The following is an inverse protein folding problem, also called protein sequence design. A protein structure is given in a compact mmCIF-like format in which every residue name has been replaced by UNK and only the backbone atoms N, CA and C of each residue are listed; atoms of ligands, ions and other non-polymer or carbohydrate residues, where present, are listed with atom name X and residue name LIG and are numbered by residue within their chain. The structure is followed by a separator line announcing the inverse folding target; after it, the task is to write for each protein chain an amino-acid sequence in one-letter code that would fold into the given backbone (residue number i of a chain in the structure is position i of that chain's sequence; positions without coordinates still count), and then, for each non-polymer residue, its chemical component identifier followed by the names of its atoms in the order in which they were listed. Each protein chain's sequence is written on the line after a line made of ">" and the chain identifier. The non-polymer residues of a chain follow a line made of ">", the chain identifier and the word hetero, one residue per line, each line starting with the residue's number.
data_IF_065557373884
#
_entry.id   IF_065557373884
#
_cell.length_a   1.000
_cell.length_b   1.000
_cell.length_c   1.000
_cell.angle_alpha   90.00
_cell.angle_beta   90.00
_cell.angle_gamma   90.00
#
_symmetry.space_group_name_H-M   'P 1'
#
loop_
_entity.id
_entity.type
_entity.pdbx_description
1 polymer ?
#
# COMPACT_ATOMS: atom_id res chain seq x y z
N UNK A 1 -6.94 14.90 23.31
CA UNK A 1 -6.24 13.46 23.65
C UNK A 1 -4.92 13.04 23.49
N UNK A 2 -4.18 13.35 21.93
CA UNK A 2 -2.93 13.14 21.45
C UNK A 2 -1.65 14.41 22.72
N UNK A 3 -2.01 15.19 22.61
CA UNK A 3 -1.21 16.79 23.58
C UNK A 3 -1.03 15.18 25.36
N UNK A 4 -1.90 14.40 25.70
CA UNK A 4 -1.53 14.21 26.89
C UNK A 4 -0.43 13.04 26.75
N UNK A 5 -1.26 11.93 25.51
CA UNK A 5 -0.68 10.57 25.33
C UNK A 5 0.78 10.85 24.81
N UNK A 6 1.34 11.63 23.24
CA UNK A 6 1.70 11.50 23.09
C UNK A 6 3.66 11.80 23.91
N UNK A 7 3.48 13.02 25.05
CA UNK A 7 4.60 12.97 25.81
C UNK A 7 4.71 11.87 26.71
N UNK A 8 4.39 10.52 26.69
CA UNK A 8 4.60 9.93 27.33
C UNK A 8 5.72 8.64 26.48
N UNK A 9 5.87 9.19 24.85
CA UNK A 9 6.64 8.67 23.81
C UNK A 9 6.83 9.44 22.45
N UNK A 10 7.96 10.35 23.48
CA UNK A 10 8.67 11.30 22.99
C UNK A 10 9.86 11.18 21.82
N UNK A 11 10.05 9.66 22.06
CA UNK A 11 11.12 9.25 21.11
C UNK A 11 10.18 9.14 19.43
N UNK A 12 9.08 8.84 19.47
CA UNK A 12 8.20 8.67 18.50
C UNK A 12 7.46 9.79 17.71
N UNK A 13 7.00 10.49 18.43
CA UNK A 13 6.12 11.66 18.33
C UNK A 13 6.18 12.77 18.93
N UNK A 14 6.01 14.52 18.46
CA UNK A 14 6.08 15.42 19.29
C UNK A 14 4.94 16.56 18.65
N UNK A 15 4.08 16.90 19.92
CA UNK A 15 3.29 17.99 19.14
C UNK A 15 4.10 18.89 19.28
N UNK A 16 3.60 19.94 18.10
CA UNK A 16 4.53 21.15 17.91
C UNK A 16 3.29 22.20 17.66
N UNK A 17 3.72 23.50 17.85
CA UNK A 17 3.25 24.83 17.46
C UNK A 17 3.30 24.89 16.24
N UNK A 18 2.83 25.75 15.15
CA UNK A 18 3.35 26.44 14.20
C UNK A 18 4.56 27.30 14.25
N UNK A 19 5.09 27.73 15.41
CA UNK A 19 6.56 29.09 15.26
C UNK A 19 7.41 27.28 15.53
N UNK A 20 7.25 26.89 16.23
CA UNK A 20 8.23 25.24 16.19
C UNK A 20 8.36 24.95 14.96
N UNK A 21 7.49 24.32 14.19
CA UNK A 21 7.82 23.72 12.57
C UNK A 21 8.08 24.53 11.43
N UNK A 22 8.24 26.14 11.89
CA UNK A 22 8.53 26.95 11.11
C UNK A 22 10.05 26.75 11.18
N UNK A 23 10.42 26.83 12.84
CA UNK A 23 11.70 27.00 13.01
C UNK A 23 12.29 25.92 12.67
N UNK A 24 12.21 24.95 12.70
CA UNK A 24 12.62 23.82 12.44
C UNK A 24 12.33 23.22 10.74
N UNK A 25 11.68 24.21 9.73
CA UNK A 25 11.12 23.67 8.22
C UNK A 25 12.14 24.61 7.32
N UNK A 26 11.95 26.10 8.48
CA UNK A 26 12.17 27.33 7.35
C UNK A 26 10.68 27.51 6.54
N UNK A 27 9.96 27.23 6.95
CA UNK A 27 8.78 27.47 5.99
C UNK A 27 7.85 27.77 7.18
N UNK A 28 6.79 28.96 7.19
CA UNK A 28 5.31 29.11 8.33
C UNK A 28 4.37 28.21 8.03
N UNK A 29 3.90 26.56 8.70
CA UNK A 29 2.91 26.42 8.40
C UNK A 29 1.57 26.95 8.56
N UNK A 30 0.59 26.81 8.17
CA UNK A 30 -1.04 27.24 8.23
C UNK A 30 -1.59 27.29 10.06
N UNK A 31 -0.76 26.26 10.28
CA UNK A 31 -0.69 25.68 12.29
C UNK A 31 -0.10 24.91 12.75
N UNK A 32 -0.45 24.37 14.00
CA UNK A 32 0.49 23.44 14.21
C UNK A 32 0.53 21.81 13.77
N UNK A 33 1.01 21.15 14.61
CA UNK A 33 0.91 19.23 14.26
C UNK A 33 1.95 19.06 14.90
N UNK A 34 2.00 17.20 14.45
CA UNK A 34 2.60 16.46 15.11
C UNK A 34 4.20 16.20 14.28
N UNK A 35 4.89 16.18 14.67
CA UNK A 35 6.47 16.00 14.53
C UNK A 35 6.86 14.27 14.66
N UNK A 36 6.86 13.09 14.17
CA UNK A 36 6.98 12.11 13.72
C UNK A 36 8.68 12.32 13.84
N UNK A 37 9.54 11.60 14.89
CA UNK A 37 10.87 11.68 15.37
C UNK A 37 11.77 11.00 14.10
N UNK A 38 10.71 9.86 13.81
CA UNK A 38 11.48 8.85 13.20
C UNK A 38 11.29 8.53 11.61
N UNK A 39 10.08 9.84 11.22
CA UNK A 39 9.12 9.67 9.90
C UNK A 39 10.53 10.29 9.11
N UNK A 40 9.69 10.06 7.65
CA UNK A 40 11.37 10.36 6.65
C UNK A 40 10.44 10.49 4.97
N UNK A 41 11.20 10.40 4.38
CA UNK A 41 10.92 10.27 2.47
C UNK A 41 11.99 9.05 2.40
N UNK A 42 11.84 8.59 1.18
CA UNK A 42 12.64 7.38 0.47
C UNK A 42 11.74 7.37 -1.07
N UNK A 43 13.34 6.78 -1.78
CA UNK A 43 13.11 6.90 -3.23
C UNK A 43 12.28 5.09 -3.37
N UNK A 44 11.04 4.80 -3.80
CA UNK A 44 10.45 3.56 -3.41
C UNK A 44 11.33 2.76 -4.75
N UNK A 45 11.59 3.18 -5.55
CA UNK A 45 12.03 2.13 -7.05
C UNK A 45 14.07 1.91 -6.34
N UNK A 46 14.41 2.54 -5.74
CA UNK A 46 15.83 1.88 -5.27
C UNK A 46 15.40 1.21 -3.93
N UNK A 47 14.62 1.41 -2.65
CA UNK A 47 14.22 0.30 -2.14
C UNK A 47 13.83 -0.94 -3.04
N UNK A 48 12.95 -1.32 -3.63
CA UNK A 48 12.63 -2.21 -4.26
C UNK A 48 13.51 -2.88 -5.08
N UNK A 49 15.05 -2.08 -6.03
CA UNK A 49 16.00 -2.44 -6.27
C UNK A 49 17.14 -2.75 -5.59
N UNK A 50 17.10 -2.04 -4.16
CA UNK A 50 18.01 -3.11 -3.00
C UNK A 50 17.59 -4.07 -2.60
N UNK A 51 16.02 -4.38 -2.23
CA UNK A 51 15.82 -5.26 -1.79
C UNK A 51 15.84 -6.76 -3.04
N UNK A 52 15.47 -6.66 -4.20
CA UNK A 52 15.47 -7.94 -5.64
C UNK A 52 16.92 -7.89 -5.58
N UNK A 53 18.39 -7.13 -5.37
CA UNK A 53 19.50 -7.74 -5.39
C UNK A 53 19.70 -8.53 -4.58
N UNK A 54 19.24 -9.14 -3.49
CA UNK A 54 19.66 -10.22 -2.73
C UNK A 54 20.49 -11.14 -3.43
N UNK A 55 21.12 -12.26 -3.04
CA UNK A 55 21.98 -13.18 -3.70
C UNK A 55 21.29 -14.47 -3.65
N UNK A 56 20.09 -14.83 -3.48
CA UNK A 56 19.28 -16.24 -3.02
C UNK A 56 18.12 -15.77 -4.09
N UNK A 57 18.05 -14.55 -4.87
CA UNK A 57 16.77 -14.16 -5.76
C UNK A 57 17.09 -14.59 -7.18
N UNK A 58 16.37 -14.91 -8.08
CA UNK A 58 16.46 -14.68 -9.07
C UNK A 58 16.02 -14.22 -10.04
N UNK A 59 15.98 -12.63 -10.08
CA UNK A 59 15.15 -11.62 -10.85
C UNK A 59 14.64 -12.11 -12.37
N UNK A 60 13.46 -12.16 -13.25
CA UNK A 60 12.97 -12.71 -14.46
C UNK A 60 12.59 -11.45 -14.74
N UNK A 61 12.51 -10.36 -15.49
CA UNK A 61 12.12 -9.30 -16.31
C UNK A 61 11.61 -9.54 -17.61
N UNK A 62 10.74 -8.22 -17.78
CA UNK A 62 10.21 -8.23 -19.22
C UNK A 62 9.16 -9.80 -19.50
N UNK A 63 8.84 -10.28 -18.75
CA UNK A 63 7.75 -11.43 -18.67
C UNK A 63 6.63 -11.54 -19.19
N UNK A 64 5.94 -10.01 -19.64
CA UNK A 64 4.43 -9.72 -20.11
C UNK A 64 3.85 -10.02 -18.93
N UNK A 65 2.20 -10.01 -19.20
CA UNK A 65 1.25 -10.75 -18.56
C UNK A 65 1.39 -12.00 -17.81
N UNK A 66 1.51 -12.15 -16.86
CA UNK A 66 1.66 -13.39 -15.92
C UNK A 66 0.30 -14.28 -15.62
N UNK A 67 0.44 -15.53 -15.86
CA UNK A 67 -0.97 -16.42 -15.00
C UNK A 67 -0.71 -17.44 -14.48
N UNK A 68 -1.13 -17.63 -13.46
CA UNK A 68 -0.75 -18.86 -12.48
C UNK A 68 -1.53 -20.20 -12.43
N UNK A 69 -1.20 -21.62 -12.49
CA UNK A 69 -1.72 -22.60 -12.84
C UNK A 69 -1.30 -23.42 -11.72
N UNK A 70 -1.80 -24.59 -11.95
CA UNK A 70 -1.30 -25.77 -11.27
C UNK A 70 -0.85 -26.67 -11.94
N UNK A 71 0.03 -27.48 -11.73
CA UNK A 71 0.52 -28.41 -12.71
C UNK A 71 0.10 -29.92 -12.24
N UNK A 72 -0.11 -30.68 -13.46
CA UNK A 72 -0.39 -32.05 -12.55
C UNK A 72 0.21 -32.96 -11.03
N UNK A 73 1.71 -32.46 -10.99
CA UNK A 73 2.66 -32.64 -10.04
C UNK A 73 1.97 -31.87 -8.78
N UNK A 74 0.83 -30.79 -8.75
CA UNK A 74 0.42 -30.57 -7.50
C UNK A 74 1.35 -29.06 -7.12
N UNK A 75 2.40 -28.67 -7.81
CA UNK A 75 2.62 -27.67 -8.07
C UNK A 75 2.56 -25.91 -8.41
N UNK A 76 2.32 -25.29 -8.24
CA UNK A 76 2.17 -23.91 -8.85
C UNK A 76 3.34 -23.63 -9.68
N UNK A 77 2.61 -23.13 -11.40
CA UNK A 77 3.30 -22.80 -12.28
C UNK A 77 2.88 -21.51 -12.52
N UNK A 78 4.13 -20.31 -13.28
CA UNK A 78 3.89 -19.22 -13.19
C UNK A 78 4.24 -19.19 -14.98
N UNK A 79 3.46 -19.02 -15.53
CA UNK A 79 3.26 -18.63 -17.34
C UNK A 79 3.17 -17.16 -17.97
N UNK A 80 3.34 -17.30 -18.81
CA UNK A 80 3.80 -15.84 -19.78
C UNK A 80 2.38 -16.13 -20.73
N UNK A 81 2.19 -15.07 -21.41
CA UNK A 81 1.13 -14.93 -22.39
C UNK A 81 0.86 -15.61 -23.46
N UNK A 82 1.55 -16.72 -23.81
CA UNK A 82 1.81 -17.88 -24.47
C UNK A 82 1.60 -19.20 -24.11
N UNK A 83 1.67 -19.30 -23.18
CA UNK A 83 1.04 -20.14 -21.83
C UNK A 83 2.71 -21.21 -21.73
N UNK A 84 3.86 -20.15 -21.96
CA UNK A 84 4.77 -21.18 -21.81
C UNK A 84 5.24 -20.79 -20.18
N UNK A 85 5.88 -21.92 -19.71
CA UNK A 85 6.00 -21.97 -18.27
C UNK A 85 7.90 -21.59 -17.96
N UNK A 86 7.45 -20.53 -17.11
CA UNK A 86 8.43 -19.43 -16.47
C UNK A 86 9.37 -20.39 -15.30
N UNK A 87 8.28 -20.80 -14.57
CA UNK A 87 8.99 -21.10 -13.39
C UNK A 87 8.02 -22.00 -12.53
N UNK A 88 8.43 -22.71 -11.70
CA UNK A 88 7.64 -23.98 -11.13
C UNK A 88 8.19 -24.15 -9.48
N UNK A 89 7.29 -24.11 -8.76
CA UNK A 89 7.63 -24.21 -7.29
C UNK A 89 6.10 -24.58 -6.03
N UNK A 90 6.66 -25.38 -5.11
CA UNK A 90 5.39 -25.88 -4.42
C UNK A 90 4.45 -24.48 -3.80
N UNK A 91 5.33 -23.30 -3.54
CA UNK A 91 4.83 -21.89 -3.04
C UNK A 91 4.84 -21.14 -3.95
N UNK A 92 3.31 -20.69 -4.44
CA UNK A 92 3.42 -19.12 -5.52
C UNK A 92 2.35 -17.67 -4.50
N UNK A 93 3.52 -16.85 -4.48
CA UNK A 93 2.87 -15.19 -4.14
C UNK A 93 2.23 -14.62 -4.73
N UNK A 94 1.22 -13.99 -4.96
CA UNK A 94 0.30 -13.02 -6.07
C UNK A 94 0.89 -11.55 -5.23
N UNK A 95 1.64 -10.70 -5.47
CA UNK A 95 2.20 -9.22 -5.14
C UNK A 95 1.99 -8.21 -6.39
N UNK A 96 0.77 -8.56 -7.39
CA UNK A 96 0.90 -7.98 -8.50
C UNK A 96 0.03 -6.83 -8.26
N UNK A 97 -0.27 -5.97 -7.19
CA UNK A 97 -1.04 -4.97 -6.81
C UNK A 97 -2.74 -5.22 -7.24
N UNK A 98 -3.07 -4.57 -8.13
CA UNK A 98 -5.10 -5.08 -8.28
C UNK A 98 -4.47 -6.25 -9.34
N UNK A 99 -3.66 -6.54 -10.06
CA UNK A 99 -3.58 -7.46 -11.35
C UNK A 99 -3.58 -9.04 -10.34
N UNK A 100 -3.75 -9.18 -9.23
CA UNK A 100 -4.16 -10.56 -8.69
C UNK A 100 -5.17 -10.64 -8.95
N UNK A 101 -6.32 -9.57 -9.00
CA UNK A 101 -7.92 -10.26 -9.76
C UNK A 101 -7.97 -11.06 -10.52
N UNK A 102 -7.19 -11.14 -11.62
CA UNK A 102 -6.94 -11.60 -12.63
C UNK A 102 -6.67 -13.24 -12.45
N UNK A 103 -5.94 -13.36 -11.62
CA UNK A 103 -5.46 -14.76 -11.58
C UNK A 103 -6.60 -15.77 -10.70
N UNK A 104 -6.32 -16.97 -10.97
CA UNK A 104 -7.41 -17.85 -10.36
C UNK A 104 -7.56 -18.24 -9.00
N UNK A 105 -8.30 -18.07 -8.31
CA UNK A 105 -8.67 -18.28 -6.78
C UNK A 105 -8.70 -16.99 -6.51
N UNK A 106 -8.42 -15.81 -6.86
CA UNK A 106 -8.10 -14.31 -5.86
C UNK A 106 -9.36 -13.45 -7.03
N UNK A 107 -9.93 -13.52 -7.86
CA UNK A 107 -10.88 -13.12 -8.51
C UNK A 107 -11.98 -12.23 -7.87
N UNK A 108 -12.23 -12.58 -6.73
CA UNK A 108 -13.05 -12.36 -5.64
C UNK A 108 -12.69 -11.08 -4.70
N UNK A 109 -11.48 -11.45 -4.70
CA UNK A 109 -10.74 -9.84 -3.84
C UNK A 109 -11.84 -8.44 -4.28
N UNK A 110 -12.46 -8.26 -3.45
CA UNK A 110 -12.48 -6.32 -2.85
C UNK A 110 -12.16 -5.48 -3.48
N UNK A 111 -10.98 -5.45 -4.51
CA UNK A 111 -10.13 -4.12 -4.51
C UNK A 111 -10.76 -3.25 -5.58
N UNK A 112 -10.20 -2.28 -5.20
CA UNK A 112 -10.25 -0.87 -6.35
C UNK A 112 -8.91 -0.29 -6.68
N UNK A 113 -9.18 0.44 -7.46
CA UNK A 113 -7.99 1.12 -8.55
C UNK A 113 -7.90 2.83 -8.19
N UNK A 114 -7.08 3.58 -7.35
CA UNK A 114 -6.97 4.80 -7.05
C UNK A 114 -5.93 5.13 -7.77
N UNK A 115 -6.56 6.13 -8.81
CA UNK A 115 -5.47 6.78 -9.38
C UNK A 115 -4.71 8.27 -8.52
N UNK A 116 -3.66 8.68 -8.43
CA UNK A 116 -3.12 9.72 -8.01
C UNK A 116 -1.82 9.98 -9.19
N UNK A 117 -2.14 11.80 -9.02
CA UNK A 117 -1.53 12.44 -9.82
C UNK A 117 -0.33 13.17 -8.70
N UNK A 118 0.84 13.37 -9.14
CA UNK A 118 1.99 14.01 -7.58
C UNK A 118 2.31 15.36 -8.80
N UNK A 119 2.74 16.13 -8.47
CA UNK A 119 3.41 17.60 -8.89
C UNK A 119 4.55 17.75 -8.19
N UNK A 120 5.63 17.49 -9.88
CA UNK A 120 7.01 17.67 -9.51
C UNK A 120 7.16 19.51 -9.00
N UNK A 121 8.24 19.85 -8.15
CA UNK A 121 8.15 21.01 -8.21
C UNK A 121 9.65 21.17 -7.97
N UNK A 122 9.75 22.06 -8.64
CA UNK A 122 11.70 22.74 -8.68
C UNK A 122 11.66 22.80 -7.25
N UNK A 123 12.96 22.68 -6.72
CA UNK A 123 13.30 23.27 -5.47
C UNK A 123 13.80 24.80 -5.90
N UNK A 124 13.33 26.02 -4.34
CA UNK A 124 13.89 27.06 -4.61
C UNK A 124 14.82 27.64 -3.23
N UNK A 125 15.12 28.90 -3.06
CA UNK A 125 16.12 29.07 -1.72
C UNK A 125 15.14 28.46 -0.43
N UNK A 126 13.25 28.86 -0.28
CA UNK A 126 12.35 28.49 0.34
C UNK A 126 12.85 26.76 0.73
N UNK A 127 12.56 25.95 -0.15
CA UNK A 127 12.39 24.82 0.01
C UNK A 127 14.01 23.79 0.09
N UNK A 128 15.18 24.43 -0.51
CA UNK A 128 16.44 24.31 -0.01
C UNK A 128 16.36 23.23 0.96
N UNK A 129 16.02 24.05 1.95
CA UNK A 129 16.20 23.83 3.60
C UNK A 129 15.33 22.54 4.19
N UNK A 130 14.42 22.49 3.40
CA UNK A 130 13.41 21.38 3.58
C UNK A 130 13.92 20.11 4.24
N UNK A 131 14.18 19.58 4.98
CA UNK A 131 14.78 18.27 5.53
C UNK A 131 13.60 17.43 6.43
N UNK A 132 12.50 17.56 6.73
CA UNK A 132 11.53 17.13 7.17
C UNK A 132 10.17 17.09 6.19
N UNK A 133 10.01 16.02 5.86
CA UNK A 133 8.75 16.14 5.01
C UNK A 133 7.20 16.43 5.92
N UNK A 134 6.73 17.48 4.80
CA UNK A 134 5.10 18.40 5.63
C UNK A 134 4.06 17.71 5.22
N UNK A 135 3.40 17.24 6.02
CA UNK A 135 2.32 16.50 5.76
C UNK A 135 0.69 17.28 6.30
N UNK A 136 -0.19 17.75 5.19
CA UNK A 136 -1.54 18.02 5.62
C UNK A 136 -2.44 17.55 4.77
N UNK A 137 -3.55 18.15 4.14
CA UNK A 137 -4.30 17.62 2.74
C UNK A 137 -3.32 16.81 1.86
N UNK A 138 -2.19 17.35 1.31
CA UNK A 138 -1.36 16.45 0.76
C UNK A 138 -0.07 16.18 1.52
N UNK A 139 1.34 15.95 1.01
CA UNK A 139 2.49 16.14 1.50
C UNK A 139 3.33 16.61 0.56
N UNK A 140 4.15 17.42 1.15
CA UNK A 140 5.44 17.72 0.44
C UNK A 140 6.60 17.18 1.11
N UNK A 141 7.77 16.14 0.38
CA UNK A 141 8.66 15.65 0.69
C UNK A 141 9.97 16.59 0.93
N UNK A 142 11.36 16.57 1.68
CA UNK A 142 12.36 17.18 0.77
C UNK A 142 12.71 17.10 -0.61
N UNK A 143 13.52 17.61 -1.52
CA UNK A 143 14.42 17.44 -2.58
C UNK A 143 14.72 16.13 -2.88
N UNK A 144 14.75 15.36 -4.68
CA UNK A 144 15.59 14.80 -4.95
C UNK A 144 16.42 15.48 -6.03
N UNK A 145 17.37 15.48 -6.05
CA UNK A 145 18.03 15.95 -7.36
C UNK A 145 17.10 17.17 -7.78
N UNK A 146 16.95 18.29 -6.75
CA UNK A 146 16.49 19.84 -7.03
C UNK A 146 15.05 19.92 -7.33
N UNK A 147 14.40 18.16 -6.82
CA UNK A 147 12.65 18.22 -7.12
C UNK A 147 12.24 17.39 -6.11
N UNK A 148 11.11 18.52 -5.76
CA UNK A 148 10.19 17.57 -4.29
C UNK A 148 8.66 17.07 -4.99
N UNK A 149 8.60 16.21 -4.55
CA UNK A 149 7.19 15.66 -4.88
C UNK A 149 5.82 16.24 -4.36
N UNK A 150 4.88 17.11 -4.64
CA UNK A 150 3.73 17.16 -3.90
C UNK A 150 2.87 16.43 -4.40
N UNK A 151 1.53 16.22 -3.33
CA UNK A 151 0.04 15.58 -4.03
C UNK A 151 -0.22 15.06 -2.51
N UNK A 152 -1.10 13.90 -2.69
CA UNK A 152 -1.17 13.47 -4.62
C UNK A 152 -3.01 14.28 -4.85
N UNK A 153 -3.24 14.55 -6.03
CA UNK A 153 -5.04 14.06 -6.21
C UNK A 153 -5.06 11.82 -5.42
N UNK A 154 -6.80 12.61 -6.08
CA UNK A 154 -7.25 11.09 -5.51
C UNK A 154 -8.38 10.73 -6.51
N UNK A 155 -8.37 10.35 -7.47
CA UNK A 155 -9.66 9.36 -8.61
C UNK A 155 -9.86 8.48 -8.60
N UNK A 156 -10.83 7.57 -7.55
CA UNK A 156 -11.50 6.19 -7.68
C UNK A 156 -11.94 6.32 -9.01
N UNK A 157 -11.68 4.72 -8.98
CA UNK A 157 -11.92 4.16 -10.11
C UNK A 157 -11.50 4.58 -11.80
N UNK A 158 -10.39 5.22 -11.18
CA UNK A 158 -10.43 6.01 -12.39
C UNK A 158 -8.86 5.30 -12.89
N UNK A 159 -8.85 4.56 -14.63
CA UNK A 159 -7.75 3.58 -14.82
C UNK A 159 -6.56 4.51 -15.31
N UNK A 160 -6.90 5.68 -16.40
CA UNK A 160 -6.09 6.30 -17.02
C UNK A 160 -4.62 6.79 -16.19
N UNK A 161 -4.13 7.09 -17.01
CA UNK A 161 -2.42 7.43 -16.66
C UNK A 161 -1.67 8.78 -17.45
N UNK A 162 -2.89 9.50 -17.87
CA UNK A 162 -2.27 10.47 -18.25
C UNK A 162 -2.33 12.01 -17.21
N UNK A 163 -1.41 12.70 -17.84
CA UNK A 163 -0.96 13.76 -16.90
C UNK A 163 -1.98 14.60 -17.05
N UNK A 164 -2.66 15.22 -16.16
CA UNK A 164 -4.12 16.28 -15.75
C UNK A 164 -3.43 17.85 -15.59
N UNK A 165 -3.76 18.92 -15.95
CA UNK A 165 -3.52 20.46 -15.87
C UNK A 165 -4.11 20.39 -14.29
N UNK A 166 -4.99 20.08 -14.26
CA UNK A 166 -6.27 20.96 -13.27
C UNK A 166 -6.01 19.73 -11.81
N UNK A 167 -5.50 18.78 -12.08
CA UNK A 167 -4.97 17.55 -11.22
C UNK A 167 -3.49 18.55 -10.79
N UNK A 168 -2.68 19.38 -11.53
CA UNK A 168 -1.69 19.72 -10.91
C UNK A 168 -1.93 20.85 -10.23
N UNK A 169 -2.90 21.98 -10.75
CA UNK A 169 -3.35 23.05 -9.67
C UNK A 169 -4.06 22.60 -8.72
N UNK A 170 -4.78 21.44 -8.30
CA UNK A 170 -5.13 20.70 -7.13
C UNK A 170 -3.95 20.34 -5.96
N UNK A 171 -3.08 20.06 -6.41
CA UNK A 171 -1.79 19.95 -5.94
C UNK A 171 -0.87 20.84 -4.79
N UNK A 172 -1.15 21.94 -6.11
CA UNK A 172 -0.43 22.83 -5.48
C UNK A 172 -0.98 24.17 -4.99
N UNK A 173 -2.72 24.01 -5.42
CA UNK A 173 -3.64 24.63 -4.17
C UNK A 173 -3.79 24.07 -2.49
N UNK A 174 -3.54 23.02 -2.15
CA UNK A 174 -3.10 21.83 -1.23
C UNK A 174 -1.99 22.75 -0.53
N UNK A 175 -0.59 22.53 -1.56
CA UNK A 175 0.39 23.36 -0.89
C UNK A 175 0.32 24.76 -0.18
N UNK A 176 -0.33 24.98 -0.96
CA UNK A 176 -0.68 26.94 -1.09
C UNK A 176 -1.15 27.10 0.21
N UNK A 177 -2.49 26.64 0.27
CA UNK A 177 -3.26 26.06 1.82
C UNK A 177 -2.84 25.29 3.26
N UNK A 178 -1.67 24.69 3.15
CA UNK A 178 -1.40 24.34 3.82
C UNK A 178 0.09 25.50 4.33
N UNK A 179 0.64 25.49 3.62
CA UNK A 179 2.09 26.76 3.44
C UNK A 179 1.56 28.03 2.79
N UNK A 180 1.19 29.05 3.31
CA UNK A 180 0.25 30.10 2.70
C UNK A 180 1.56 31.22 2.12
N UNK A 181 2.52 31.33 3.09
CA UNK A 181 3.68 31.84 2.36
C UNK A 181 4.64 31.34 1.92
N UNK A 182 4.82 30.09 1.34
CA UNK A 182 5.42 29.54 0.22
C UNK A 182 5.47 29.66 -1.41
N UNK A 183 6.37 30.26 -1.77
CA UNK A 183 6.34 31.09 -3.29
C UNK A 183 6.30 29.46 -3.51
N UNK A 184 5.22 28.79 -4.73
CA UNK A 184 5.64 27.73 -5.56
C UNK A 184 5.22 28.82 -7.24
N UNK A 185 6.25 29.70 -7.44
CA UNK A 185 6.32 30.03 -8.73
C UNK A 185 6.04 28.85 -10.16
N UNK A 186 5.22 28.75 -11.47
CA UNK A 186 5.26 27.74 -11.77
C UNK A 186 6.14 27.88 -12.83
N UNK A 187 7.17 26.16 -13.15
CA UNK A 187 7.84 26.61 -14.41
C UNK A 187 7.54 27.24 -15.88
N UNK A 188 8.64 27.92 -16.82
CA UNK A 188 8.15 28.38 -18.29
C UNK A 188 7.53 27.02 -18.72
N UNK A 189 7.75 25.72 -19.02
CA UNK A 189 7.15 24.47 -19.29
C UNK A 189 6.15 24.16 -19.00
N UNK A 190 5.43 24.92 -18.00
CA UNK A 190 3.91 24.86 -16.83
C UNK A 190 4.77 23.38 -16.07
N UNK A 191 3.52 22.92 -15.15
CA UNK A 191 3.73 21.76 -14.21
C UNK A 191 4.10 20.40 -15.48
N UNK A 192 4.73 19.88 -14.34
CA UNK A 192 4.79 18.36 -14.83
C UNK A 192 4.51 17.20 -13.09
N UNK A 193 4.99 15.98 -13.71
CA UNK A 193 4.70 15.03 -12.55
C UNK A 193 4.37 13.80 -12.62
N UNK A 194 3.94 12.97 -11.64
CA UNK A 194 3.97 11.68 -12.18
C UNK A 194 2.20 10.72 -11.79
N UNK A 195 1.83 10.27 -12.27
CA UNK A 195 0.16 9.61 -11.98
C UNK A 195 0.85 8.26 -12.17
N UNK A 196 0.11 7.42 -11.20
CA UNK A 196 0.34 6.23 -10.74
C UNK A 196 -0.85 5.89 -10.05
N UNK A 197 -1.66 4.35 -10.36
CA UNK A 197 -2.29 3.78 -9.55
C UNK A 197 -2.38 2.78 -8.41
N UNK A 198 -3.51 3.29 -7.38
CA UNK A 198 -3.14 3.10 -5.91
C UNK A 198 -4.41 1.59 -6.04
N UNK A 199 -3.61 0.43 -4.97
CA UNK A 199 -4.40 -0.85 -5.18
C UNK A 199 -4.97 -0.60 -3.52
N UNK A 200 -6.54 -0.84 -3.37
CA UNK A 200 -7.40 -0.41 -2.03
C UNK A 200 -8.16 -1.64 -2.16
N UNK A 201 -7.92 -2.31 -1.01
CA UNK A 201 -9.79 -2.92 -0.83
C UNK A 201 -10.49 -2.05 0.13
N UNK A 202 -11.66 -2.55 0.08
CA UNK A 202 -12.88 -1.71 0.46
C UNK A 202 -12.96 -1.40 1.86
N UNK A 203 -11.51 -1.85 2.68
CA UNK A 203 -11.40 -1.72 3.82
C UNK A 203 -10.40 -0.82 4.27
N UNK A 204 -9.63 -0.45 3.19
CA UNK A 204 -8.47 0.17 3.44
C UNK A 204 -7.06 -0.23 3.98
N UNK A 205 -7.02 -1.31 4.58
CA UNK A 205 -5.97 -2.62 4.58
C UNK A 205 -5.57 -3.16 3.92
N UNK A 206 -4.09 -3.75 4.29
CA UNK A 206 -3.28 -5.25 3.37
C UNK A 206 -4.46 -5.95 3.44
N UNK A 207 -4.00 -6.81 2.22
CA UNK A 207 -4.31 -7.73 2.30
C UNK A 207 -3.54 -9.24 1.79
N UNK A 208 -3.32 -9.36 3.39
CA UNK A 208 -1.93 -10.10 3.60
C UNK A 208 -1.90 -11.56 3.58
N UNK A 209 -1.78 -12.54 3.05
CA UNK A 209 -1.94 -13.93 3.80
C UNK A 209 -2.20 -15.22 2.69
N UNK A 210 -2.37 -16.35 3.14
CA UNK A 210 -2.73 -17.57 2.51
C UNK A 210 -4.52 -17.15 1.69
N UNK A 211 -4.43 -17.73 0.48
CA UNK A 211 -5.72 -17.60 -0.40
C UNK A 211 -6.62 -18.61 0.36
N UNK A 212 -7.95 -18.16 1.03
CA UNK A 212 -8.64 -19.76 1.07
C UNK A 212 -9.22 -20.01 0.18
N UNK A 213 -9.83 -21.85 -0.26
CA UNK A 213 -10.49 -22.38 -0.73
C UNK A 213 -11.63 -21.76 -0.61
N UNK A 214 -12.71 -20.93 -1.38
CA UNK A 214 -13.62 -20.66 -1.25
C UNK A 214 -14.71 -21.54 -1.04
N UNK A 215 -14.47 -22.33 -2.10
CA UNK A 215 -15.87 -23.52 -2.11
C UNK A 215 -15.97 -24.27 -0.54
N UNK A 216 -14.41 -24.63 0.06
CA UNK A 216 -14.47 -25.37 1.07
C UNK A 216 -14.73 -24.37 2.13
N UNK A 217 -14.10 -23.38 2.33
CA UNK A 217 -14.21 -22.18 3.19
C UNK A 217 -15.81 -22.21 3.34
N UNK A 218 -16.83 -22.02 2.44
CA UNK A 218 -17.94 -21.66 2.56
C UNK A 218 -18.87 -22.72 3.08
N UNK A 219 -18.61 -23.93 2.56
CA UNK A 219 -18.97 -24.60 3.10
C UNK A 219 -18.91 -24.91 5.16
N UNK A 220 -17.37 -25.20 5.75
CA UNK A 220 -16.94 -24.84 6.76
C UNK A 220 -17.64 -24.21 7.46
N UNK A 221 -17.73 -23.42 7.05
CA UNK A 221 -18.08 -21.94 7.88
C UNK A 221 -19.58 -21.19 7.37
N UNK A 222 -20.67 -22.13 7.22
CA UNK A 222 -21.89 -21.98 6.34
C UNK A 222 -22.79 -21.45 7.68
N UNK A 223 -22.24 -21.93 8.84
CA UNK A 223 -23.39 -21.72 10.10
C UNK A 223 -22.81 -20.00 10.25
N UNK A 224 -22.14 -19.60 9.76
CA UNK A 224 -21.73 -17.73 10.51
C UNK A 224 -23.08 -16.94 9.42
N UNK A 225 -23.52 -17.32 8.24
CA UNK A 225 -24.88 -17.04 7.85
C UNK A 225 -25.94 -16.78 8.84
N UNK A 226 -26.08 -17.52 10.05
CA UNK A 226 -27.32 -17.93 10.62
C UNK A 226 -27.16 -17.25 11.99
N UNK A 227 -25.65 -17.64 12.49
CA UNK A 227 -25.20 -16.84 13.45
C UNK A 227 -23.60 -16.28 13.40
N UNK A 228 -23.40 -15.15 13.32
CA UNK A 228 -22.35 -14.31 12.79
C UNK A 228 -21.65 -14.08 14.18
N UNK A 229 -21.56 -14.59 15.34
CA UNK A 229 -21.04 -15.13 16.57
C UNK A 229 -20.84 -16.10 17.02
N UNK A 230 -21.13 -17.01 15.94
CA UNK A 230 -20.85 -19.01 16.00
C UNK A 230 -19.17 -19.08 15.88
N UNK A 231 -18.65 -19.51 17.26
CA UNK A 231 -17.96 -20.02 16.74
C UNK A 231 -17.69 -21.76 16.24
N UNK A 232 -16.67 -21.65 15.32
CA UNK A 232 -16.71 -22.51 14.57
C UNK A 232 -14.82 -23.11 14.74
N UNK A 233 -14.96 -24.24 15.11
CA UNK A 233 -14.02 -25.13 15.38
C UNK A 233 -13.43 -26.02 14.76
N UNK A 234 -12.61 -25.10 13.70
CA UNK A 234 -12.34 -25.85 12.49
C UNK A 234 -11.04 -24.94 12.06
N UNK A 235 -10.32 -25.46 11.36
CA UNK A 235 -9.08 -24.56 10.84
C UNK A 235 -10.02 -23.97 9.12
N UNK A 236 -8.61 -22.96 8.81
CA UNK A 236 -9.65 -21.88 7.59
C UNK A 236 -9.24 -22.95 6.04
N UNK A 237 -9.89 -23.68 5.23
CA UNK A 237 -9.77 -24.17 4.12
C UNK A 237 -8.89 -23.11 3.36
N UNK A 238 -7.48 -23.33 2.43
CA UNK A 238 -6.36 -22.50 2.16
C UNK A 238 -6.15 -23.69 1.12
N UNK A 239 -6.06 -22.51 -0.23
CA UNK A 239 -5.41 -23.19 -1.31
C UNK A 239 -3.91 -23.01 -0.97
N UNK A 240 -3.53 -24.32 -1.14
CA UNK A 240 -2.40 -24.78 0.06
C UNK A 240 -0.72 -24.17 -0.85
N UNK A 241 0.13 -23.25 0.07
CA UNK A 241 1.00 -22.47 -1.00
C UNK A 241 0.92 -21.28 -1.69
N UNK A 242 -0.44 -21.32 -1.70
CA UNK A 242 -1.47 -19.83 -2.22
C UNK A 242 -0.51 -18.84 -1.50
N UNK A 243 -0.05 -17.65 -1.47
CA UNK A 243 -0.06 -16.59 -0.93
C UNK A 243 -0.16 -15.05 -1.36
N UNK A 244 -1.24 -14.56 -1.39
CA UNK A 244 -1.37 -12.84 -1.33
C UNK A 244 -0.58 -11.78 -0.69
N UNK A 245 -0.16 -10.56 -1.82
CA UNK A 245 0.19 -9.52 -0.33
C UNK A 245 -0.25 -8.48 -1.47
N UNK A 246 -0.93 -7.31 -1.44
CA UNK A 246 -2.01 -6.67 -1.87
C UNK A 246 -2.49 -5.68 -1.48
N UNK A 247 -3.00 -4.55 -1.96
CA UNK A 247 -4.06 -3.42 -0.95
C UNK A 247 -3.44 -2.71 -0.33
N UNK A 248 -1.98 -2.62 -0.77
CA UNK A 248 -1.16 -1.40 0.18
C UNK A 248 -1.57 -0.15 -0.04
N UNK A 249 -2.17 0.74 -0.69
CA UNK A 249 -3.03 1.66 -0.82
C UNK A 249 -1.51 3.34 -0.90
N UNK A 250 -1.86 4.09 -0.22
CA UNK A 250 -0.88 5.04 -0.40
C UNK A 250 -0.23 5.06 1.01
N UNK A 251 -0.15 3.90 1.79
CA UNK A 251 0.53 3.26 2.68
C UNK A 251 2.16 2.07 2.73
N UNK A 252 2.20 2.03 1.52
CA UNK A 252 2.82 0.63 1.25
C UNK A 252 4.13 0.70 2.03
N UNK A 253 5.09 1.55 2.01
CA UNK A 253 6.37 1.70 2.63
C UNK A 253 6.39 1.19 3.72
N UNK A 254 4.76 1.74 4.47
CA UNK A 254 5.41 1.47 6.15
C UNK A 254 4.83 -0.06 6.05
N UNK A 255 3.35 -0.46 5.24
CA UNK A 255 2.60 -1.25 5.80
C UNK A 255 3.44 -2.51 5.03
N UNK A 256 4.27 -2.90 4.30
CA UNK A 256 4.70 -3.52 3.14
C UNK A 256 5.48 -4.51 3.88
N UNK A 257 6.76 -4.41 4.60
CA UNK A 257 7.74 -5.28 5.35
C UNK A 257 6.81 -5.82 6.32
N UNK A 258 6.35 -5.09 7.03
CA UNK A 258 5.63 -6.29 8.44
C UNK A 258 4.54 -7.11 7.65
N UNK A 259 3.50 -6.92 6.41
CA UNK A 259 2.55 -7.66 6.03
C UNK A 259 3.39 -8.88 5.22
N UNK A 260 4.32 -8.20 4.80
CA UNK A 260 5.23 -9.33 4.57
C UNK A 260 5.91 -10.71 5.21
N UNK A 261 6.47 -10.12 6.95
CA UNK A 261 6.47 -10.80 7.76
C UNK A 261 5.47 -11.54 7.81
N UNK A 262 4.18 -11.24 8.20
CA UNK A 262 2.88 -12.12 8.63
C UNK A 262 2.51 -13.34 7.48
N UNK A 263 3.07 -12.55 6.04
CA UNK A 263 2.59 -13.82 5.34
C UNK A 263 3.65 -14.80 4.78
N UNK A 264 5.17 -14.30 5.45
CA UNK A 264 5.80 -15.34 5.79
C UNK A 264 5.71 -16.47 6.10
N UNK A 265 5.50 -15.91 7.60
CA UNK A 265 5.26 -16.90 9.01
C UNK A 265 3.96 -18.05 8.73
N UNK A 266 3.24 -17.34 7.30
CA UNK A 266 1.77 -18.28 7.32
C UNK A 266 2.67 -19.44 6.32
N UNK A 267 3.04 -19.29 5.40
CA UNK A 267 3.98 -19.97 4.29
C UNK A 267 4.61 -21.03 4.86
N UNK A 268 5.49 -20.67 5.79
CA UNK A 268 6.60 -21.23 6.54
C UNK A 268 6.31 -21.95 8.03
N UNK A 269 5.51 -21.65 8.84
CA UNK A 269 5.06 -22.06 10.06
C UNK A 269 5.67 -21.51 11.50
N UNK A 270 6.06 -20.28 10.54
CA UNK A 270 6.56 -19.11 11.75
C UNK A 270 6.25 -19.04 12.78
N UNK A 271 6.65 -18.12 13.55
CA UNK A 271 6.01 -17.11 15.03
C UNK A 271 5.38 -16.30 14.61
N UNK A 272 4.01 -16.03 14.98
CA UNK A 272 3.56 -14.89 13.97
C UNK A 272 3.43 -13.32 14.45
N UNK A 273 4.56 -12.56 13.75
CA UNK A 273 5.18 -11.49 13.85
C UNK A 273 4.05 -10.20 14.26
N UNK A 274 2.87 -10.58 14.13
CA UNK A 274 1.88 -9.62 15.14
C UNK A 274 0.48 -10.36 15.73
N UNK A 275 0.09 -9.53 16.86
CA UNK A 275 -1.30 -10.25 17.47
C UNK A 275 -2.49 -10.58 16.55
N UNK A 276 -2.91 -11.69 17.17
CA UNK A 276 -4.09 -12.19 16.04
C UNK A 276 -5.14 -11.01 15.63
N UNK A 277 -5.53 -10.22 16.55
CA UNK A 277 -6.51 -9.36 15.86
C UNK A 277 -5.87 -8.38 14.47
N UNK A 278 -4.51 -8.43 14.50
CA UNK A 278 -3.96 -7.52 13.65
C UNK A 278 -3.63 -8.58 12.15
N UNK A 279 -3.62 -9.82 12.17
CA UNK A 279 -3.60 -11.41 11.11
C UNK A 279 -4.95 -10.77 10.64
N UNK A 280 -6.26 -10.98 11.78
CA UNK A 280 -7.16 -11.37 10.76
C UNK A 280 -7.99 -9.88 9.89
N UNK A 281 -7.22 -8.78 10.44
CA UNK A 281 -7.64 -7.60 10.14
C UNK A 281 -6.85 -7.33 8.00
N UNK A 282 -5.94 -8.39 7.62
CA UNK A 282 -4.90 -8.36 6.88
C UNK A 282 -5.30 -9.59 6.69
N UNK A 283 -5.65 -10.80 6.75
CA UNK A 283 -5.92 -11.77 6.14
C UNK A 283 -6.92 -11.81 4.81
N UNK A 284 -6.66 -12.46 3.67
CA UNK A 284 -7.46 -12.61 2.64
C UNK A 284 -9.10 -12.47 2.65
N UNK A 285 -9.24 -14.08 3.61
CA UNK A 285 -10.22 -14.70 4.09
C UNK A 285 -11.18 -13.92 4.62
N UNK A 286 -10.90 -12.48 5.57
CA UNK A 286 -11.97 -12.04 5.95
C UNK A 286 -13.01 -11.27 5.41
N UNK A 287 -13.17 -11.69 3.82
CA UNK A 287 -13.81 -11.10 2.99
C UNK A 287 -14.96 -11.56 3.05
N UNK A 288 -14.50 -13.15 2.82
CA UNK A 288 -15.38 -14.79 2.88
C UNK A 288 -16.08 -14.75 3.95
N UNK A 289 -15.28 -14.12 5.37
CA UNK A 289 -16.21 -14.41 6.69
C UNK A 289 -17.04 -13.42 6.81
N UNK A 290 -17.04 -12.15 5.91
CA UNK A 290 -18.19 -10.82 5.99
C UNK A 290 -19.14 -11.43 5.09
N UNK A 291 -18.47 -11.41 4.12
CA UNK A 291 -19.59 -12.37 2.49
C UNK A 291 -20.97 -13.05 3.46
N UNK A 292 -20.51 -14.56 4.31
CA UNK A 292 -21.42 -15.21 5.06
C UNK A 292 -21.68 -14.46 6.23
N UNK A 293 -21.40 -13.37 6.67
CA UNK A 293 -22.08 -12.85 7.40
C UNK A 293 -23.26 -11.79 7.66
N UNK A 294 -22.97 -11.54 6.07
CA UNK A 294 -24.36 -10.92 5.54
C UNK A 294 -25.40 -11.85 4.85
N UNK A 295 -25.10 -13.20 4.96
CA UNK A 295 -25.53 -14.06 3.97
C UNK A 295 -25.57 -14.27 2.76
N UNK A 296 -24.28 -13.86 1.95
CA UNK A 296 -23.43 -13.82 0.62
C UNK A 296 -22.29 -15.04 1.00
N UNK A 297 -22.84 -16.36 -0.26
CA UNK A 297 -21.26 -16.38 -0.53
C UNK A 297 -20.65 -15.72 -1.42
N UNK A 298 -18.95 -15.89 -1.36
CA UNK A 298 -18.66 -15.42 -2.23
C UNK A 298 -18.24 -16.77 -3.15
#
# INVERSE_FOLDING_TARGET
>A
HLRQTLPLAPGFARVMRAEDIAELTGITPRCGGIHYQRGGWLNPAAVCRALLSHPRMTLKEQCGALSIDRSAAGLWQALDGEGEVLASAPIAVLATAHGVTHQTGTEWLPLNLIRGQTTHIPTNDALATLHVSICDKGYLPPARGGVHCAGSSFGPGDTDTDERPEEHTHNIGMMKAALPDLALPEPAGGWRGHVAHRCNSNDYLPVAGVVPDLPAFNAAYDRLRHDRKRLIDAPCPTLSGLGVLTSLGSRGLSAAPLAAEVLADQLLGGIPAVPRYLQRAIVPARFAERALKRGESL
#
